data_IF_182887885735
#
_entry.id   IF_182887885735
#
_cell.length_a   1.000
_cell.length_b   1.000
_cell.length_c   1.000
_cell.angle_alpha   90.00
_cell.angle_beta   90.00
_cell.angle_gamma   90.00
#
_symmetry.space_group_name_H-M   'P 1'
#
loop_
_entity.id
_entity.type
_entity.pdbx_description
1 polymer ?
#
# COMPACT_ATOMS: atom_id res chain seq x y z
N UNK A 1 -5.58 13.12 -17.56
CA UNK A 1 -4.30 13.02 -18.58
C UNK A 1 -4.03 11.42 -18.17
N UNK A 2 -4.44 10.42 -19.39
CA UNK A 2 -3.52 9.29 -19.80
C UNK A 2 -1.89 9.18 -19.28
N UNK A 3 -1.78 10.43 -20.25
CA UNK A 3 -0.32 10.09 -20.34
C UNK A 3 0.86 10.72 -19.06
N UNK A 4 0.01 12.08 -18.22
CA UNK A 4 0.30 11.82 -17.17
C UNK A 4 0.10 11.10 -15.93
N UNK A 5 -1.00 10.02 -15.96
CA UNK A 5 -1.07 8.76 -15.10
C UNK A 5 -0.22 7.91 -15.59
N UNK A 6 0.43 7.85 -16.79
CA UNK A 6 1.67 6.59 -17.06
C UNK A 6 3.00 7.36 -16.65
N UNK A 7 2.99 8.94 -16.91
CA UNK A 7 4.55 9.62 -16.39
C UNK A 7 4.55 9.06 -14.92
N UNK A 8 3.44 9.23 -14.02
CA UNK A 8 3.31 9.39 -12.52
C UNK A 8 3.74 8.04 -12.37
N UNK A 9 3.04 6.84 -13.08
CA UNK A 9 3.63 5.64 -12.53
C UNK A 9 4.96 5.20 -12.24
N UNK A 10 5.36 5.61 -13.67
CA UNK A 10 6.37 5.58 -14.14
C UNK A 10 7.71 6.01 -12.98
N UNK A 11 7.11 7.00 -12.63
CA UNK A 11 8.15 7.80 -11.66
C UNK A 11 7.63 7.17 -10.37
N UNK A 12 7.07 6.62 -9.89
CA UNK A 12 7.29 5.73 -8.85
C UNK A 12 7.45 4.33 -8.55
N UNK A 13 8.11 3.78 -9.98
CA UNK A 13 8.12 2.55 -10.33
C UNK A 13 8.79 1.76 -9.22
N UNK A 14 10.39 2.53 -8.84
CA UNK A 14 11.47 2.05 -8.22
C UNK A 14 11.45 2.43 -6.40
N UNK A 15 10.41 3.38 -6.57
CA UNK A 15 10.22 3.05 -4.92
C UNK A 15 9.16 2.22 -4.70
N UNK A 16 8.28 1.69 -5.51
CA UNK A 16 6.98 1.02 -5.06
C UNK A 16 8.10 -0.52 -4.99
N UNK A 17 8.74 -1.15 -5.75
CA UNK A 17 9.15 -2.51 -6.26
C UNK A 17 10.40 -2.22 -4.62
N UNK A 18 11.03 -1.07 -4.21
CA UNK A 18 11.40 -1.07 -3.29
C UNK A 18 10.80 -2.22 -1.72
N UNK A 19 9.49 -1.57 -1.77
CA UNK A 19 8.79 -2.48 -0.65
C UNK A 19 8.57 -4.00 -1.30
N UNK A 20 8.58 -4.34 -2.38
CA UNK A 20 7.98 -5.90 -2.59
C UNK A 20 9.51 -6.97 -2.00
N UNK A 21 8.30 -7.63 -1.87
CA UNK A 21 8.56 -9.03 -0.83
C UNK A 21 8.76 -10.26 -1.97
N UNK A 22 9.87 -11.23 -1.76
CA UNK A 22 9.95 -12.42 -3.05
C UNK A 22 8.69 -12.67 -3.37
N UNK A 23 7.42 -12.70 -2.58
CA UNK A 23 6.03 -13.22 -2.72
C UNK A 23 5.06 -12.20 -3.60
N UNK A 24 5.65 -11.24 -3.78
CA UNK A 24 5.04 -10.67 -4.64
C UNK A 24 5.13 -10.60 -6.15
N UNK A 25 4.06 -11.41 -6.73
CA UNK A 25 4.12 -11.45 -8.16
C UNK A 25 3.71 -10.44 -9.12
N UNK A 26 4.72 -10.17 -10.16
CA UNK A 26 4.34 -9.17 -11.05
C UNK A 26 4.71 -7.39 -10.48
N UNK A 27 4.38 -6.38 -11.40
CA UNK A 27 4.61 -5.23 -11.08
C UNK A 27 3.45 -4.58 -11.39
N UNK A 28 4.04 -2.80 -11.00
CA UNK A 28 3.18 -1.71 -11.33
C UNK A 28 2.23 -2.09 -12.59
N UNK A 29 1.32 -1.55 -12.67
CA UNK A 29 0.41 -1.33 -14.28
C UNK A 29 -0.71 -2.46 -14.47
N UNK A 30 -0.40 -3.38 -14.17
CA UNK A 30 -2.36 -4.64 -13.48
C UNK A 30 -3.13 -3.70 -13.14
N UNK A 31 -4.29 -4.80 -13.14
CA UNK A 31 -5.32 -4.39 -12.77
C UNK A 31 -5.78 -5.11 -11.64
N UNK A 32 -4.62 -6.02 -10.58
CA UNK A 32 -4.88 -6.25 -9.30
C UNK A 32 -3.41 -6.31 -8.49
N UNK A 33 -3.42 -6.96 -7.55
CA UNK A 33 -1.90 -6.85 -7.00
C UNK A 33 -1.79 -9.22 -6.55
N UNK A 34 -0.89 -9.18 -6.77
CA UNK A 34 -0.78 -11.00 -6.97
C UNK A 34 0.15 -11.04 -5.71
N UNK A 35 -0.09 -11.85 -4.84
CA UNK A 35 0.86 -12.31 -3.59
C UNK A 35 0.99 -13.55 -3.59
N UNK A 36 1.66 -14.53 -3.74
CA UNK A 36 1.75 -15.88 -3.32
C UNK A 36 2.20 -16.18 -1.99
N UNK A 37 1.18 -16.95 -1.49
CA UNK A 37 1.20 -17.21 -0.22
C UNK A 37 3.03 -18.10 0.01
N UNK A 38 3.29 -18.10 1.33
CA UNK A 38 4.49 -18.09 1.66
C UNK A 38 4.09 -19.78 2.20
N UNK A 39 5.14 -20.66 2.02
CA UNK A 39 4.97 -22.39 2.48
C UNK A 39 4.76 -22.09 3.94
N UNK A 40 4.55 -23.35 4.86
CA UNK A 40 4.55 -23.42 6.37
C UNK A 40 3.38 -22.67 6.63
N UNK A 41 1.80 -22.50 6.33
CA UNK A 41 1.01 -22.30 6.95
C UNK A 41 -0.15 -23.60 6.54
N UNK A 42 -0.67 -23.76 8.18
CA UNK A 42 -2.18 -24.49 7.76
C UNK A 42 -3.24 -24.21 7.96
N UNK A 43 -4.31 -24.09 7.19
CA UNK A 43 -5.73 -23.70 6.70
C UNK A 43 -5.30 -22.23 6.98
N UNK A 44 -4.58 -21.33 6.03
CA UNK A 44 -4.06 -19.91 6.01
C UNK A 44 -5.77 -19.05 5.95
N UNK A 45 -5.46 -17.77 6.91
CA UNK A 45 -6.59 -17.16 7.11
C UNK A 45 -5.52 -15.79 6.15
N UNK A 46 -6.27 -14.74 4.91
CA UNK A 46 -6.08 -13.49 4.39
C UNK A 46 -6.90 -12.52 5.45
N UNK A 47 -6.10 -11.57 6.12
CA UNK A 47 -6.59 -10.24 6.76
C UNK A 47 -5.77 -9.24 5.93
N UNK A 48 -6.72 -8.47 5.51
CA UNK A 48 -6.93 -7.12 4.78
C UNK A 48 -7.60 -5.94 5.24
N UNK A 49 -6.85 -4.82 5.29
CA UNK A 49 -7.65 -3.66 5.29
C UNK A 49 -7.16 -2.60 4.33
N UNK A 50 -7.57 -1.60 4.68
CA UNK A 50 -7.81 -0.59 3.95
C UNK A 50 -8.18 1.30 4.82
N UNK A 51 -7.53 2.29 4.10
CA UNK A 51 -8.18 3.21 5.47
C UNK A 51 -7.22 4.68 4.38
N UNK A 52 -8.47 5.66 4.26
CA UNK A 52 -8.64 6.73 3.91
C UNK A 52 -7.52 7.81 4.31
N UNK A 53 -6.77 7.67 5.79
CA UNK A 53 -6.63 8.48 6.75
C UNK A 53 -7.80 10.06 7.07
N UNK A 54 -8.68 9.79 6.46
CA UNK A 54 -9.33 10.83 6.96
C UNK A 54 -9.51 12.48 7.31
N UNK A 55 -9.46 12.66 8.41
CA UNK A 55 -9.25 14.27 8.57
C UNK A 55 -7.79 14.51 8.15
N UNK A 56 -6.78 13.31 8.41
CA UNK A 56 -5.58 13.97 8.39
C UNK A 56 -5.01 14.69 6.73
N UNK A 57 -5.66 13.78 5.72
CA UNK A 57 -5.79 14.45 4.77
C UNK A 57 -6.34 15.74 4.80
N UNK A 58 -7.41 15.85 4.84
CA UNK A 58 -7.63 17.95 5.29
C UNK A 58 -6.95 18.49 5.73
N UNK A 59 -5.62 18.02 6.45
CA UNK A 59 -5.00 18.97 7.21
C UNK A 59 -3.86 18.93 6.60
N UNK A 60 -3.32 17.91 5.56
CA UNK A 60 -2.50 17.34 4.79
C UNK A 60 -2.61 19.02 3.86
N UNK A 61 -3.82 18.90 2.98
CA UNK A 61 -4.04 20.06 1.85
C UNK A 61 -4.03 21.34 2.69
N UNK A 62 -4.59 21.66 3.42
CA UNK A 62 -4.83 22.98 4.33
C UNK A 62 -3.09 23.45 4.80
N UNK A 63 -2.38 22.54 5.22
CA UNK A 63 -0.90 22.82 5.07
C UNK A 63 0.04 22.89 4.08
N UNK A 64 -1.12 22.48 2.62
CA UNK A 64 0.57 22.10 1.91
C UNK A 64 1.56 21.54 2.02
N UNK A 65 0.91 20.20 3.12
CA UNK A 65 2.40 18.92 3.00
C UNK A 65 1.86 17.67 3.24
N UNK A 66 2.51 17.13 2.02
CA UNK A 66 1.86 15.70 1.48
C UNK A 66 2.82 14.87 1.95
N UNK A 67 3.90 14.98 1.98
CA UNK A 67 5.51 13.98 2.17
C UNK A 67 5.17 13.36 3.42
N UNK A 68 4.17 13.35 4.86
CA UNK A 68 4.66 12.85 5.89
C UNK A 68 2.99 11.46 5.94
N UNK A 69 1.83 12.01 4.83
CA UNK A 69 0.79 11.61 4.84
C UNK A 69 0.55 9.87 4.62
N UNK A 70 1.51 9.93 3.47
CA UNK A 70 1.23 8.30 3.50
C UNK A 70 2.29 7.54 4.73
N UNK A 71 2.73 7.70 5.50
CA UNK A 71 3.41 7.37 6.67
C UNK A 71 2.31 6.83 7.15
N UNK A 72 1.08 8.49 7.81
CA UNK A 72 0.43 7.70 8.57
C UNK A 72 -0.80 6.79 7.98
N UNK A 73 -0.95 6.77 6.56
CA UNK A 73 -2.00 5.83 5.93
C UNK A 73 -1.28 4.53 6.04
N UNK A 74 -0.01 4.12 6.04
CA UNK A 74 0.66 2.70 6.23
C UNK A 74 0.38 2.24 7.49
N UNK A 75 0.45 3.48 8.47
CA UNK A 75 0.68 2.91 10.05
C UNK A 75 -1.10 2.20 10.51
N UNK A 76 -1.94 3.17 10.28
CA UNK A 76 -3.39 3.08 10.25
C UNK A 76 -3.44 1.50 9.30
N UNK A 77 -3.76 1.44 8.47
CA UNK A 77 -3.78 0.46 7.65
C UNK A 77 -3.19 -0.92 8.41
N UNK A 78 -1.65 -0.95 8.61
CA UNK A 78 -0.90 -2.17 9.37
C UNK A 78 -1.66 -2.58 10.94
N UNK A 79 -2.36 -1.05 12.02
CA UNK A 79 -2.67 -1.19 13.19
C UNK A 79 -4.00 -2.25 13.50
N UNK A 80 -4.84 -1.59 11.80
CA UNK A 80 -5.92 -2.39 12.17
C UNK A 80 -5.84 -3.65 11.67
N UNK A 81 -4.62 -4.21 10.83
CA UNK A 81 -4.61 -5.67 10.72
C UNK A 81 -3.93 -6.48 11.85
N UNK A 82 -3.25 -5.83 12.52
CA UNK A 82 -2.27 -6.24 13.41
C UNK A 82 -3.41 -6.51 14.70
N UNK A 83 -4.65 -5.95 14.82
CA UNK A 83 -5.09 -6.12 15.75
C UNK A 83 -5.99 -7.57 15.97
N UNK A 84 -6.48 -8.11 14.67
CA UNK A 84 -6.55 -9.76 14.90
C UNK A 84 -5.10 -10.53 14.95
N UNK A 85 -4.33 -10.37 15.29
CA UNK A 85 -3.04 -10.81 15.56
C UNK A 85 -2.32 -11.00 14.18
N UNK A 86 -2.75 -10.72 12.91
CA UNK A 86 -1.98 -11.20 11.56
C UNK A 86 -0.45 -11.03 11.57
N UNK A 87 0.45 -11.47 10.78
CA UNK A 87 1.41 -11.26 10.60
C UNK A 87 2.36 -10.83 9.37
#
# INVERSE_FOLDING_TARGET
>A
SVEAGRAFVEGIRQLVHRTHRPEVIGGLGGFGGYFQLPSGYTEPVLVSGTDGVGTKLKLSHALNRHDTVGIDLVAMCVNDVLTSGAE
#
